data_IF_969541392560
#
_entry.id   IF_969541392560
#
_cell.length_a   1.000
_cell.length_b   1.000
_cell.length_c   1.000
_cell.angle_alpha   90.00
_cell.angle_beta   90.00
_cell.angle_gamma   90.00
#
_symmetry.space_group_name_H-M   'P 1'
#
loop_
_entity.id
_entity.type
_entity.pdbx_description
1 polymer ?
#
# COMPACT_ATOMS: atom_id res chain seq x y z
N UNK A 1 -10.07 1.10 39.11
CA UNK A 1 -10.98 -0.48 38.89
C UNK A 1 -10.09 -1.41 38.96
N UNK A 2 -11.01 -2.86 39.22
CA UNK A 2 -10.72 -4.05 39.38
C UNK A 2 -9.76 -5.05 38.43
N UNK A 3 -9.03 -5.38 38.16
CA UNK A 3 -8.43 -6.70 37.11
C UNK A 3 -9.97 -7.37 36.84
N UNK A 4 -10.83 -7.93 37.78
CA UNK A 4 -12.11 -8.69 37.52
C UNK A 4 -12.90 -8.28 36.77
N UNK A 5 -12.91 -6.68 36.91
CA UNK A 5 -14.12 -5.91 36.19
C UNK A 5 -13.66 -5.47 34.67
N UNK A 6 -12.62 -5.08 34.73
CA UNK A 6 -11.43 -5.05 33.79
C UNK A 6 -11.82 -6.16 32.72
N UNK A 7 -11.34 -7.20 32.75
CA UNK A 7 -12.11 -8.62 32.14
C UNK A 7 -13.20 -8.74 31.72
N UNK A 8 -14.39 -8.79 32.68
CA UNK A 8 -15.21 -8.77 32.40
C UNK A 8 -15.91 -7.72 31.22
N UNK A 9 -15.43 -6.90 31.58
CA UNK A 9 -15.81 -5.57 30.47
C UNK A 9 -15.27 -5.85 29.19
N UNK A 10 -14.07 -6.32 29.06
CA UNK A 10 -13.35 -6.75 27.54
C UNK A 10 -14.07 -7.89 27.28
N UNK A 11 -14.34 -8.96 27.91
CA UNK A 11 -15.06 -10.22 27.77
C UNK A 11 -16.38 -9.77 26.93
N UNK A 12 -17.02 -9.05 27.80
CA UNK A 12 -18.74 -8.65 26.94
C UNK A 12 -18.50 -7.62 26.00
N UNK A 13 -17.67 -6.71 25.63
CA UNK A 13 -17.07 -6.07 24.73
C UNK A 13 -16.80 -7.23 23.52
N UNK A 14 -16.32 -8.30 24.17
CA UNK A 14 -15.86 -9.00 22.40
C UNK A 14 -16.83 -10.40 21.68
N UNK A 15 -17.44 -10.11 22.88
CA UNK A 15 -19.06 -11.26 22.62
C UNK A 15 -20.04 -10.24 21.64
N UNK A 16 -19.98 -9.17 22.29
CA UNK A 16 -20.87 -8.10 21.60
C UNK A 16 -20.59 -8.00 19.85
N UNK A 17 -19.15 -7.98 19.84
CA UNK A 17 -18.61 -6.88 18.79
C UNK A 17 -19.06 -8.29 18.08
N UNK A 18 -18.15 -9.86 18.29
CA UNK A 18 -18.88 -11.19 17.20
C UNK A 18 -20.43 -11.33 17.17
N UNK A 19 -21.10 -10.99 18.13
CA UNK A 19 -22.50 -10.94 17.98
C UNK A 19 -23.18 -10.01 16.77
N UNK A 20 -22.60 -8.60 16.84
CA UNK A 20 -22.22 -7.91 15.91
C UNK A 20 -22.13 -8.07 14.16
N UNK A 21 -20.65 -8.63 14.55
CA UNK A 21 -19.56 -9.11 13.15
C UNK A 21 -20.79 -9.96 12.30
N UNK A 22 -21.16 -11.44 13.18
CA UNK A 22 -21.97 -12.30 12.55
C UNK A 22 -23.50 -11.45 11.78
N UNK A 23 -23.99 -11.52 12.55
CA UNK A 23 -25.57 -9.96 12.38
C UNK A 23 -25.22 -9.73 10.83
N UNK A 24 -24.29 -9.20 10.82
CA UNK A 24 -23.61 -7.78 9.78
C UNK A 24 -23.63 -8.80 8.55
N UNK A 25 -22.65 -10.26 8.69
CA UNK A 25 -21.65 -10.57 7.24
C UNK A 25 -23.50 -11.54 6.65
N UNK A 26 -23.86 -11.45 7.27
CA UNK A 26 -25.33 -12.05 6.44
C UNK A 26 -25.79 -11.15 5.92
N UNK A 27 -26.22 -9.74 6.19
CA UNK A 27 -27.05 -8.60 6.22
C UNK A 27 -25.96 -7.65 5.14
N UNK A 28 -24.64 -7.48 4.66
CA UNK A 28 -23.99 -6.58 4.03
C UNK A 28 -23.02 -7.78 3.30
N UNK A 29 -22.85 -6.87 2.40
CA UNK A 29 -20.99 -7.69 1.69
C UNK A 29 -19.92 -7.37 2.55
N UNK A 30 -19.23 -8.10 2.43
CA UNK A 30 -17.86 -7.73 3.18
C UNK A 30 -16.52 -8.80 2.63
N UNK A 31 -15.39 -8.19 3.04
CA UNK A 31 -14.14 -8.83 2.72
C UNK A 31 -13.59 -9.05 3.97
N UNK A 32 -12.29 -9.90 3.76
CA UNK A 32 -11.80 -10.64 4.71
C UNK A 32 -9.92 -10.73 4.76
N UNK A 33 -9.68 -9.75 5.69
CA UNK A 33 -8.49 -9.78 6.43
C UNK A 33 -7.49 -10.63 7.28
N UNK A 34 -6.57 -10.89 7.34
CA UNK A 34 -5.97 -11.87 8.58
C UNK A 34 -4.63 -11.47 8.42
N UNK A 35 -3.66 -11.73 9.80
CA UNK A 35 -2.25 -11.33 10.22
C UNK A 35 -1.70 -12.21 11.20
N UNK A 36 -0.51 -12.39 11.08
CA UNK A 36 0.19 -13.28 12.36
C UNK A 36 0.79 -12.04 13.34
N UNK A 37 -0.16 -12.68 14.56
CA UNK A 37 0.18 -12.01 15.75
C UNK A 37 0.95 -12.70 16.76
N UNK A 38 2.21 -12.25 16.56
CA UNK A 38 3.46 -12.67 17.01
C UNK A 38 4.51 -11.76 18.47
N UNK A 39 4.26 -12.03 19.62
CA UNK A 39 4.37 -11.60 20.98
C UNK A 39 5.39 -12.28 21.49
N UNK A 40 6.47 -12.16 21.59
CA UNK A 40 7.76 -11.92 22.51
C UNK A 40 7.71 -11.81 23.78
N UNK A 41 7.38 -12.62 24.38
CA UNK A 41 7.39 -12.47 26.06
C UNK A 41 8.87 -12.76 26.83
N UNK A 42 9.71 -11.73 26.36
CA UNK A 42 11.40 -12.27 27.10
C UNK A 42 11.22 -11.60 28.52
N UNK A 43 11.96 -12.91 29.31
CA UNK A 43 12.47 -12.51 31.05
C UNK A 43 13.79 -11.86 30.82
N UNK A 44 14.03 -10.93 31.92
CA UNK A 44 15.65 -10.55 32.17
C UNK A 44 16.59 -11.95 32.11
N UNK A 45 16.38 -12.89 32.78
CA UNK A 45 17.08 -13.43 33.03
C UNK A 45 16.40 -15.21 32.67
N UNK A 46 16.98 -15.90 31.93
CA UNK A 46 16.24 -17.34 31.64
C UNK A 46 16.25 -18.27 33.12
N UNK A 47 15.56 -19.03 33.50
CA UNK A 47 15.71 -19.86 34.45
C UNK A 47 15.16 -21.42 33.77
N UNK A 48 15.70 -22.00 34.56
CA UNK A 48 14.60 -23.53 34.11
C UNK A 48 13.34 -23.51 34.49
N UNK A 49 12.62 -22.49 35.48
CA UNK A 49 10.86 -22.61 35.37
C UNK A 49 10.77 -20.98 34.71
N UNK A 50 11.56 -20.57 34.58
CA UNK A 50 11.28 -18.44 33.65
C UNK A 50 11.97 -18.61 32.53
N UNK A 51 11.57 -19.41 31.12
CA UNK A 51 12.35 -18.53 30.16
C UNK A 51 11.15 -17.57 29.20
N UNK A 52 11.92 -17.15 28.10
CA UNK A 52 11.63 -16.52 27.23
C UNK A 52 10.61 -17.16 26.41
N UNK A 53 9.17 -16.54 26.20
CA UNK A 53 8.26 -17.20 25.45
C UNK A 53 7.82 -16.64 24.74
N UNK A 54 7.44 -17.12 23.19
CA UNK A 54 7.06 -16.62 22.00
C UNK A 54 5.97 -16.82 21.67
N UNK A 55 4.34 -16.30 21.98
CA UNK A 55 2.93 -16.58 21.72
C UNK A 55 2.68 -16.20 20.40
N UNK A 56 2.37 -17.07 19.51
CA UNK A 56 1.99 -17.10 17.44
C UNK A 56 0.49 -16.92 18.15
N UNK A 57 0.11 -16.59 17.31
CA UNK A 57 -1.34 -16.42 16.96
C UNK A 57 -1.59 -15.56 15.52
N UNK A 58 -2.91 -15.43 15.30
CA UNK A 58 -3.46 -14.82 14.47
C UNK A 58 -4.19 -13.96 14.90
N UNK A 59 -4.18 -12.74 14.01
CA UNK A 59 -5.91 -11.14 14.38
C UNK A 59 -6.53 -11.41 12.72
N UNK A 60 -7.82 -11.19 12.58
CA UNK A 60 -8.48 -11.41 11.79
C UNK A 60 -9.73 -10.26 11.64
N UNK A 61 -9.89 -9.46 10.88
CA UNK A 61 -11.34 -8.70 10.89
C UNK A 61 -12.00 -8.95 8.83
N UNK A 62 -13.28 -8.81 9.45
CA UNK A 62 -14.06 -8.82 8.72
C UNK A 62 -14.84 -7.50 8.06
N UNK A 63 -14.22 -6.69 7.07
CA UNK A 63 -14.46 -5.37 6.50
C UNK A 63 -16.44 -5.62 6.07
N UNK A 64 -16.94 -4.67 6.52
CA UNK A 64 -18.21 -4.70 6.34
C UNK A 64 -18.57 -3.97 5.27
N UNK A 65 -18.75 -4.12 4.00
CA UNK A 65 -18.88 -2.84 3.06
C UNK A 65 -20.09 -2.58 3.09
N UNK A 66 -20.44 -1.30 2.61
CA UNK A 66 -21.97 -0.79 2.41
C UNK A 66 -22.38 -1.20 1.12
N UNK A 67 -23.81 -1.14 1.40
CA UNK A 67 -24.55 -2.53 0.42
C UNK A 67 -24.86 -2.09 -1.23
N UNK A 68 -24.20 -0.93 -1.55
CA UNK A 68 -24.09 -0.62 -2.65
C UNK A 68 -22.87 -1.73 -3.43
N UNK A 69 -21.52 -2.59 -2.23
CA UNK A 69 -20.43 -3.55 -2.61
C UNK A 69 -21.24 -4.89 -2.93
N UNK A 70 -22.63 -4.87 -2.98
CA UNK A 70 -23.23 -6.33 -3.02
C UNK A 70 -23.54 -7.08 -4.50
N UNK A 71 -21.92 -7.80 -4.92
CA UNK A 71 -22.28 -8.55 -6.09
C UNK A 71 -23.57 -9.58 -6.20
N UNK A 72 -23.92 -9.82 -7.51
CA UNK A 72 -25.15 -10.20 -7.56
C UNK A 72 -25.36 -11.67 -7.49
N UNK A 73 -25.66 -12.43 -7.54
CA UNK A 73 -26.17 -14.14 -7.06
C UNK A 73 -25.49 -14.61 -8.69
N UNK A 74 -24.41 -15.83 -8.45
CA UNK A 74 -24.04 -16.35 -9.52
C UNK A 74 -22.82 -15.53 -9.80
N UNK A 75 -22.17 -14.38 -9.32
CA UNK A 75 -20.77 -13.76 -9.41
C UNK A 75 -19.81 -14.82 -9.38
N UNK A 76 -19.28 -15.73 -8.58
CA UNK A 76 -18.80 -16.96 -8.65
C UNK A 76 -18.69 -17.98 -9.45
N UNK A 77 -19.70 -18.16 -9.82
CA UNK A 77 -19.37 -19.33 -11.21
C UNK A 77 -19.03 -18.09 -12.65
N UNK A 78 -19.40 -16.86 -12.59
CA UNK A 78 -18.99 -16.33 -13.65
C UNK A 78 -17.88 -16.05 -13.73
N UNK A 79 -16.99 -15.14 -12.39
CA UNK A 79 -15.94 -15.05 -12.08
C UNK A 79 -14.92 -16.67 -12.69
N UNK A 80 -15.47 -17.85 -12.18
CA UNK A 80 -15.22 -19.37 -12.30
C UNK A 80 -14.64 -18.89 -13.86
N UNK A 81 -15.95 -19.13 -14.90
CA UNK A 81 -15.93 -19.12 -16.33
C UNK A 81 -15.05 -18.33 -17.16
N UNK A 82 -15.17 -17.25 -16.72
CA UNK A 82 -13.96 -15.67 -16.94
C UNK A 82 -12.60 -16.11 -16.93
N UNK A 83 -12.34 -16.79 -16.15
CA UNK A 83 -11.20 -17.29 -15.59
C UNK A 83 -10.60 -18.20 -16.84
N UNK A 84 -11.32 -19.52 -16.81
CA UNK A 84 -11.48 -20.42 -17.49
C UNK A 84 -11.10 -20.03 -19.10
N UNK A 85 -12.05 -18.89 -19.36
CA UNK A 85 -12.21 -18.36 -21.22
C UNK A 85 -10.88 -17.33 -21.01
N UNK A 86 -9.75 -17.05 -20.40
CA UNK A 86 -9.13 -15.72 -20.49
C UNK A 86 -8.00 -16.14 -20.28
N UNK A 87 -7.47 -17.70 -19.43
CA UNK A 87 -6.19 -17.79 -18.97
C UNK A 87 -4.98 -18.16 -19.30
N UNK A 88 -5.38 -18.40 -20.98
CA UNK A 88 -4.40 -18.39 -21.96
C UNK A 88 -3.76 -16.89 -22.52
N UNK A 89 -4.76 -15.91 -22.29
CA UNK A 89 -4.31 -14.68 -22.40
C UNK A 89 -3.93 -13.44 -21.08
N UNK A 90 -2.77 -12.84 -21.88
CA UNK A 90 -1.88 -12.35 -21.04
C UNK A 90 -2.27 -10.86 -21.38
N UNK A 91 -2.45 -9.94 -20.69
CA UNK A 91 -2.59 -8.00 -20.51
C UNK A 91 -1.20 -7.78 -21.26
N UNK A 92 -1.54 -6.97 -21.95
CA UNK A 92 -0.95 -6.26 -22.62
C UNK A 92 0.57 -5.78 -22.12
N UNK A 93 1.52 -6.09 -22.32
CA UNK A 93 2.89 -5.34 -21.44
C UNK A 93 2.94 -4.01 -22.33
N UNK A 94 3.00 -3.21 -23.42
CA UNK A 94 2.77 -2.21 -23.84
C UNK A 94 1.85 -1.26 -23.13
N UNK A 95 0.82 -1.35 -22.77
CA UNK A 95 -0.45 -1.30 -21.90
C UNK A 95 0.43 -0.91 -20.33
N UNK A 96 1.18 -1.41 -19.99
CA UNK A 96 2.19 -1.29 -18.60
C UNK A 96 3.84 -0.79 -18.85
N UNK A 97 4.05 -0.80 -20.15
CA UNK A 97 5.45 0.36 -20.15
C UNK A 97 5.28 1.38 -20.93
N UNK A 98 3.87 1.61 -21.59
CA UNK A 98 3.65 2.96 -22.01
C UNK A 98 2.42 3.81 -21.58
N UNK A 99 1.97 3.22 -20.43
CA UNK A 99 1.04 3.64 -19.58
C UNK A 99 -0.45 3.95 -19.97
N UNK A 100 -0.68 4.45 -19.29
CA UNK A 100 -2.12 5.05 -19.46
C UNK A 100 -2.05 6.71 -19.55
N UNK A 101 -2.01 7.39 -20.46
CA UNK A 101 -2.09 8.88 -20.30
C UNK A 101 -2.75 9.29 -18.97
N UNK A 102 -4.24 9.02 -19.33
CA UNK A 102 -4.88 9.85 -18.13
C UNK A 102 -4.70 8.98 -16.91
N UNK A 103 -3.71 7.93 -16.23
CA UNK A 103 -3.04 7.79 -15.21
C UNK A 103 -1.62 8.46 -14.60
N UNK A 104 -1.13 8.62 -15.92
CA UNK A 104 -0.02 9.88 -15.91
C UNK A 104 -0.11 11.02 -15.28
N UNK A 105 -1.55 11.62 -16.25
CA UNK A 105 -1.46 13.04 -15.92
C UNK A 105 -2.33 12.86 -14.62
N UNK A 106 -3.02 12.00 -13.56
CA UNK A 106 -3.40 11.93 -12.65
C UNK A 106 -2.46 12.02 -11.74
N UNK A 107 -1.05 11.22 -12.15
CA UNK A 107 -0.01 11.33 -11.34
C UNK A 107 0.70 12.37 -11.47
N UNK A 108 0.72 13.14 -12.44
CA UNK A 108 1.05 14.60 -12.17
C UNK A 108 0.85 15.62 -11.52
N UNK A 109 -0.57 15.57 -11.50
CA UNK A 109 -1.37 16.43 -10.80
C UNK A 109 -0.95 16.22 -9.37
N UNK A 110 -1.26 15.08 -8.94
CA UNK A 110 -1.14 14.21 -7.43
C UNK A 110 0.76 14.53 -7.34
N UNK A 111 1.29 14.47 -8.26
CA UNK A 111 2.79 15.08 -7.61
C UNK A 111 2.84 16.32 -7.15
N UNK A 112 2.38 17.40 -8.46
CA UNK A 112 1.99 18.39 -7.99
C UNK A 112 1.52 19.22 -6.76
N UNK A 113 0.05 18.66 -6.56
CA UNK A 113 -0.67 18.69 -5.58
C UNK A 113 0.27 18.41 -3.63
N UNK A 114 0.70 17.20 -4.04
CA UNK A 114 1.79 16.77 -2.94
C UNK A 114 3.18 17.90 -2.76
N UNK A 115 3.46 18.20 -3.76
CA UNK A 115 4.65 19.60 -3.57
C UNK A 115 4.33 20.61 -3.30
N UNK A 116 3.06 20.97 -3.51
CA UNK A 116 2.40 22.45 -3.16
C UNK A 116 2.00 22.27 -1.68
N UNK A 117 1.49 20.84 -1.22
CA UNK A 117 1.43 21.04 0.05
C UNK A 117 2.33 21.01 1.25
N UNK A 118 3.54 20.61 0.76
CA UNK A 118 4.68 20.73 1.43
C UNK A 118 4.97 22.60 1.88
N UNK A 119 4.89 23.12 0.91
CA UNK A 119 5.00 24.41 0.66
C UNK A 119 3.94 25.32 1.61
N UNK A 120 3.00 24.85 1.38
CA UNK A 120 1.63 25.32 2.17
C UNK A 120 1.43 25.06 3.59
N UNK A 121 2.00 24.14 4.24
CA UNK A 121 2.39 23.38 5.39
C UNK A 121 3.28 23.70 5.99
N UNK A 122 4.07 23.87 5.35
CA UNK A 122 5.70 24.60 5.91
C UNK A 122 4.87 25.74 7.03
N UNK A 123 5.74 26.00 8.19
CA UNK A 123 5.31 26.99 9.37
C UNK A 123 5.56 28.17 8.72
N UNK A 124 6.69 28.93 7.94
CA UNK A 124 6.63 30.18 7.09
C UNK A 124 5.10 30.22 5.99
N UNK A 125 4.36 29.58 5.71
CA UNK A 125 2.86 29.96 4.93
C UNK A 125 2.29 29.65 5.88
N UNK A 126 2.00 29.45 7.10
CA UNK A 126 0.76 29.57 7.31
C UNK A 126 -0.10 30.95 7.70
N UNK A 127 0.19 32.05 7.17
CA UNK A 127 -0.12 33.52 6.76
C UNK A 127 -0.80 33.57 5.55
N UNK A 128 -0.86 32.51 4.50
CA UNK A 128 -1.13 32.77 3.30
C UNK A 128 -2.51 32.69 2.69
N UNK A 129 -2.92 34.01 2.31
CA UNK A 129 -4.40 34.71 2.27
C UNK A 129 -5.50 33.96 1.23
N UNK A 130 -4.70 33.11 0.84
CA UNK A 130 -5.45 31.73 -0.29
C UNK A 130 -5.77 30.67 -0.36
N UNK A 131 -5.09 30.35 1.21
CA UNK A 131 -4.88 28.54 1.61
C UNK A 131 -6.04 27.93 1.30
N UNK A 132 -7.28 28.59 0.68
CA UNK A 132 -9.00 28.01 0.55
C UNK A 132 -8.76 27.91 -0.81
N UNK A 133 -7.87 27.86 -1.84
CA UNK A 133 -8.38 28.22 -2.81
C UNK A 133 -8.99 26.61 -3.74
N UNK A 134 -9.62 26.66 -4.98
CA UNK A 134 -10.26 25.62 -4.85
C UNK A 134 -9.03 24.86 -5.62
N UNK A 135 -8.14 25.95 -6.54
CA UNK A 135 -6.88 24.90 -7.10
C UNK A 135 -6.15 24.14 -6.28
N UNK A 136 -6.00 23.88 -4.74
CA UNK A 136 -5.47 23.36 -3.45
C UNK A 136 -6.29 22.02 -3.34
N UNK A 137 -7.22 21.75 -4.02
CA UNK A 137 -8.26 20.65 -3.65
C UNK A 137 -7.50 19.46 -4.29
N UNK A 138 -7.55 18.47 -3.23
CA UNK A 138 -7.11 16.89 -3.61
C UNK A 138 -8.23 16.14 -4.53
N UNK A 139 -7.17 15.37 -5.31
CA UNK A 139 -8.27 14.53 -6.68
C UNK A 139 -8.74 13.23 -5.67
N UNK A 140 -9.64 12.09 -6.17
CA UNK A 140 -10.61 11.20 -5.74
C UNK A 140 -10.43 10.15 -5.07
N UNK A 141 -10.81 8.70 -4.63
CA UNK A 141 -10.49 8.13 -3.52
C UNK A 141 -11.22 6.72 -3.72
N UNK A 142 -10.49 5.30 -3.63
CA UNK A 142 -11.32 3.87 -2.76
C UNK A 142 -10.30 3.00 -2.47
N UNK A 143 -10.76 1.73 -1.35
CA UNK A 143 -9.85 0.72 -0.38
C UNK A 143 -9.61 -1.10 -0.94
N UNK A 144 -8.64 -0.73 -0.20
CA UNK A 144 -7.77 -2.98 -0.29
C UNK A 144 -7.78 -3.61 1.08
N UNK A 145 -7.27 -4.57 0.91
CA UNK A 145 -6.39 -5.13 2.73
C UNK A 145 -5.45 -6.56 2.57
N UNK A 146 -4.47 -7.00 3.71
CA UNK A 146 -3.86 -8.17 3.82
C UNK A 146 -4.55 -9.54 4.47
N UNK A 147 -3.48 -10.16 4.91
CA UNK A 147 -2.74 -11.47 5.53
C UNK A 147 -3.38 -13.15 5.70
N UNK A 148 -2.69 -14.16 6.67
CA UNK A 148 -1.67 -15.08 6.63
C UNK A 148 -1.91 -16.27 7.47
N UNK A 149 -1.11 -17.65 6.39
CA UNK A 149 -0.42 -18.27 5.68
C UNK A 149 -1.49 -19.36 4.78
N UNK A 150 -0.31 -20.74 4.63
CA UNK A 150 -0.90 -21.87 4.07
C UNK A 150 -2.13 -23.39 4.96
N UNK A 151 -1.11 -23.69 5.40
CA UNK A 151 -2.23 -24.60 6.75
C UNK A 151 -2.59 -24.39 7.93
N UNK A 152 -1.67 -23.21 8.22
CA UNK A 152 -2.23 -21.95 9.14
C UNK A 152 -3.38 -20.96 8.56
N UNK A 153 -3.12 -20.87 7.31
CA UNK A 153 -4.85 -20.46 6.53
C UNK A 153 -5.78 -21.14 6.34
N UNK A 154 -5.48 -22.11 6.56
CA UNK A 154 -6.46 -23.44 6.54
C UNK A 154 -7.14 -23.62 7.75
N UNK A 155 -6.61 -23.58 8.69
CA UNK A 155 -7.13 -23.34 10.38
C UNK A 155 -7.84 -22.26 10.23
N UNK A 156 -7.23 -21.21 10.19
CA UNK A 156 -7.84 -19.83 9.95
C UNK A 156 -8.76 -19.45 9.41
N UNK A 157 -9.37 -19.55 8.35
CA UNK A 157 -10.11 -20.15 7.21
C UNK A 157 -11.43 -21.14 8.26
N UNK A 158 -11.17 -21.81 8.41
CA UNK A 158 -12.10 -22.90 9.36
C UNK A 158 -11.99 -21.93 10.80
N UNK A 159 -11.33 -21.96 11.34
CA UNK A 159 -11.66 -20.92 12.81
C UNK A 159 -12.67 -19.32 12.37
N UNK A 160 -11.85 -18.38 11.48
CA UNK A 160 -12.93 -17.62 11.12
C UNK A 160 -14.07 -18.14 10.67
N UNK A 161 -14.57 -18.92 9.72
CA UNK A 161 -16.01 -19.70 9.29
C UNK A 161 -16.89 -20.12 10.79
N UNK A 162 -16.16 -20.69 11.87
CA UNK A 162 -16.94 -21.12 12.85
C UNK A 162 -17.12 -19.68 13.73
N UNK A 163 -16.15 -18.90 13.92
CA UNK A 163 -16.34 -17.72 14.65
C UNK A 163 -17.17 -16.77 14.16
N UNK A 164 -17.71 -17.09 12.76
CA UNK A 164 -18.39 -16.13 12.14
C UNK A 164 -19.94 -17.23 11.72
N UNK A 165 -20.28 -18.00 12.32
CA UNK A 165 -21.01 -19.12 12.43
C UNK A 165 -21.70 -19.42 10.46
N UNK A 166 -20.85 -19.12 9.64
CA UNK A 166 -20.64 -19.49 8.38
C UNK A 166 -20.46 -20.94 7.94
N UNK A 167 -19.45 -21.82 9.33
CA UNK A 167 -19.37 -23.21 8.69
C UNK A 167 -20.44 -24.58 8.62
N UNK A 168 -21.42 -23.68 8.93
CA UNK A 168 -22.76 -24.86 8.18
C UNK A 168 -22.67 -25.30 6.63
N UNK A 169 -23.04 -26.87 6.57
CA UNK A 169 -22.95 -26.95 5.45
C UNK A 169 -23.97 -26.49 4.16
N UNK A 170 -25.05 -26.03 4.80
CA UNK A 170 -25.60 -24.77 4.12
C UNK A 170 -25.28 -23.43 3.66
N UNK A 171 -24.36 -23.17 4.87
CA UNK A 171 -23.35 -21.99 4.39
C UNK A 171 -22.26 -22.30 3.78
N UNK A 172 -21.46 -23.21 3.85
CA UNK A 172 -20.63 -24.16 2.93
C UNK A 172 -21.15 -23.97 1.46
N UNK A 173 -21.85 -24.21 0.93
CA UNK A 173 -22.89 -24.51 -0.54
C UNK A 173 -22.79 -23.36 -0.62
N UNK A 174 -23.51 -22.54 0.03
CA UNK A 174 -23.39 -21.17 -0.25
C UNK A 174 -22.09 -20.35 -0.73
N UNK A 175 -21.28 -20.73 0.41
CA UNK A 175 -19.99 -19.54 -0.38
C UNK A 175 -19.54 -20.66 -1.46
N UNK A 176 -19.41 -21.54 -1.18
CA UNK A 176 -19.00 -21.54 -2.96
C UNK A 176 -19.77 -21.46 -3.96
N UNK A 177 -21.37 -21.42 -4.42
CA UNK A 177 -22.60 -21.06 -4.52
C UNK A 177 -22.97 -19.52 -4.92
N UNK A 178 -22.78 -18.90 -4.12
CA UNK A 178 -23.25 -17.33 -4.49
C UNK A 178 -21.96 -16.82 -3.97
N UNK A 179 -21.14 -16.43 -3.35
CA UNK A 179 -19.80 -15.79 -2.81
C UNK A 179 -19.08 -15.43 -3.07
N UNK A 180 -18.32 -14.27 -3.36
CA UNK A 180 -16.93 -14.17 -4.24
C UNK A 180 -16.20 -13.13 -2.86
N UNK A 181 -15.34 -13.89 -2.10
CA UNK A 181 -14.66 -13.53 -1.28
C UNK A 181 -13.23 -12.88 -1.40
N UNK A 182 -13.13 -11.25 -1.64
CA UNK A 182 -11.69 -10.83 -1.45
C UNK A 182 -10.73 -11.27 0.01
N UNK A 183 -9.61 -12.53 -0.28
CA UNK A 183 -9.61 -12.65 0.58
C UNK A 183 -8.47 -12.31 0.52
N UNK A 184 -7.61 -11.46 2.00
CA UNK A 184 -6.53 -10.50 1.31
C UNK A 184 -5.37 -11.27 2.12
N UNK A 185 -3.99 -10.79 1.43
CA UNK A 185 -2.55 -11.24 2.10
C UNK A 185 -1.53 -10.41 2.32
N UNK A 186 -0.40 -10.50 2.64
CA UNK A 186 0.50 -9.97 2.67
C UNK A 186 1.54 -10.87 1.73
N UNK A 187 2.32 -10.68 1.15
CA UNK A 187 3.13 -12.03 -0.10
C UNK A 187 2.83 -12.98 0.12
N UNK A 188 2.94 -13.42 1.42
CA UNK A 188 3.28 -14.93 1.74
C UNK A 188 2.08 -15.20 1.52
N UNK A 189 0.56 -14.72 2.32
CA UNK A 189 -0.41 -15.48 2.03
C UNK A 189 -1.21 -15.77 0.89
N UNK A 190 -0.89 -14.05 -0.23
CA UNK A 190 -1.33 -14.54 -1.75
C UNK A 190 -0.58 -15.69 -2.58
N UNK A 191 0.65 -15.76 -1.62
CA UNK A 191 1.33 -17.39 -2.40
C UNK A 191 0.72 -18.25 -1.94
N UNK A 192 0.46 -18.20 -0.52
CA UNK A 192 -0.08 -19.36 0.31
C UNK A 192 -1.37 -19.43 -0.08
N UNK A 193 -2.31 -18.81 -0.36
CA UNK A 193 -3.94 -19.09 -1.13
C UNK A 193 -3.99 -19.65 -2.69
N UNK A 194 -3.06 -19.41 -3.28
CA UNK A 194 -2.53 -19.80 -5.05
C UNK A 194 -2.10 -21.15 -5.23
N UNK A 195 -1.25 -21.53 -3.31
CA UNK A 195 -1.11 -22.52 -3.85
C UNK A 195 -2.40 -23.68 -2.49
N UNK A 196 -3.19 -23.31 -2.21
CA UNK A 196 -3.88 -24.39 -1.57
C UNK A 196 -5.18 -24.67 -2.75
N UNK A 197 -5.49 -23.17 -3.98
CA UNK A 197 -5.89 -23.51 -5.41
C UNK A 197 -5.05 -24.91 -6.09
N UNK A 198 -4.12 -24.78 -6.03
CA UNK A 198 -3.00 -25.86 -6.79
C UNK A 198 -2.98 -27.01 -6.51
N UNK A 199 -3.02 -27.11 -4.99
CA UNK A 199 -3.04 -28.58 -4.11
C UNK A 199 -4.96 -29.15 -4.54
N UNK A 200 -5.74 -28.03 -4.13
CA UNK A 200 -7.10 -28.70 -4.23
C UNK A 200 -8.05 -28.28 -5.16
N UNK A 201 -7.37 -28.10 -6.46
CA UNK A 201 -8.03 -27.82 -7.98
C UNK A 201 -9.37 -28.81 -8.38
N UNK A 202 -8.31 -30.21 -8.02
CA UNK A 202 -9.11 -31.40 -8.43
C UNK A 202 -10.53 -31.78 -7.60
N UNK A 203 -10.99 -31.11 -6.03
CA UNK A 203 -11.56 -30.99 -5.64
C UNK A 203 -13.14 -31.23 -6.28
N UNK A 204 -13.94 -31.93 -5.55
CA UNK A 204 -15.31 -31.99 -5.95
C UNK A 204 -16.38 -30.88 -6.15
N UNK A 205 -16.44 -29.38 -5.48
CA UNK A 205 -17.35 -28.80 -5.21
C UNK A 205 -16.32 -28.01 -4.80
N UNK A 206 -17.28 -26.43 -4.86
CA UNK A 206 -16.35 -25.13 -5.36
C UNK A 206 -15.72 -24.52 -3.87
N UNK A 207 -16.35 -24.89 -2.67
CA UNK A 207 -16.23 -24.55 -1.37
C UNK A 207 -14.93 -25.04 -1.16
N UNK A 208 -14.61 -26.70 -1.67
CA UNK A 208 -13.54 -27.28 -1.09
C UNK A 208 -12.15 -26.88 -2.32
N UNK A 209 -12.57 -26.33 -3.36
CA UNK A 209 -11.19 -25.85 -4.22
C UNK A 209 -11.24 -24.70 -3.92
N UNK A 210 -11.99 -23.73 -2.89
CA UNK A 210 -11.36 -22.30 -2.42
C UNK A 210 -11.67 -21.38 -3.46
N UNK A 211 -12.37 -21.99 -4.66
CA UNK A 211 -12.26 -21.14 -6.11
C UNK A 211 -13.53 -19.53 -5.83
N UNK A 212 -14.02 -19.57 -4.58
CA UNK A 212 -15.07 -18.58 -4.30
C UNK A 212 -14.41 -17.51 -3.76
N UNK A 213 -12.92 -17.57 -4.00
CA UNK A 213 -12.14 -16.77 -3.40
C UNK A 213 -11.26 -15.27 -4.32
N UNK A 214 -10.85 -14.43 -4.06
CA UNK A 214 -9.91 -13.46 -4.69
C UNK A 214 -8.95 -12.89 -3.70
N UNK A 215 -7.30 -14.01 -3.70
CA UNK A 215 -6.32 -13.59 -2.94
C UNK A 215 -6.12 -12.24 -3.65
N UNK A 216 -6.21 -10.77 -2.66
CA UNK A 216 -5.43 -9.68 -3.06
C UNK A 216 -4.42 -9.70 -1.89
N UNK A 217 -3.46 -8.33 -2.52
CA UNK A 217 -1.90 -8.34 -1.56
C UNK A 217 -2.08 -6.76 -0.63
N UNK A 218 -1.39 -7.14 0.48
CA UNK A 218 -1.28 -6.50 1.32
C UNK A 218 -0.11 -5.21 0.57
N UNK A 219 -1.08 -3.96 0.84
CA UNK A 219 -0.54 -2.57 0.38
C UNK A 219 0.50 -2.38 1.46
N UNK A 220 0.09 -2.28 2.47
CA UNK A 220 1.14 -1.93 4.29
C UNK A 220 2.52 -2.78 4.09
N UNK A 221 2.09 -3.91 4.08
CA UNK A 221 3.83 -4.80 3.46
C UNK A 221 4.18 -4.40 1.61
N UNK A 222 3.60 -4.20 1.33
CA UNK A 222 4.04 -3.51 -0.32
C UNK A 222 4.93 -1.80 0.36
N UNK A 223 4.24 -1.15 0.75
CA UNK A 223 4.68 0.31 1.21
C UNK A 223 6.21 -0.37 2.07
N UNK A 224 6.09 -1.13 2.71
CA UNK A 224 7.15 -1.37 3.55
C UNK A 224 8.89 -2.10 2.53
N UNK A 225 8.02 -2.79 1.67
CA UNK A 225 9.25 -3.22 0.71
C UNK A 225 9.45 -1.90 0.11
N UNK A 226 8.63 -0.90 -0.54
CA UNK A 226 9.10 0.04 -1.16
C UNK A 226 9.92 1.03 -0.56
N UNK A 227 9.89 1.06 0.70
CA UNK A 227 10.57 1.72 1.68
C UNK A 227 11.84 1.42 1.83
N UNK A 228 11.90 -0.08 1.72
CA UNK A 228 13.13 -0.87 1.91
C UNK A 228 14.03 -0.98 0.42
N UNK A 229 13.29 -0.89 -0.42
CA UNK A 229 13.52 -0.65 -2.01
C UNK A 229 14.43 0.59 -2.27
N UNK A 230 14.09 1.70 -1.71
CA UNK A 230 14.68 3.39 -1.79
C UNK A 230 15.77 3.01 -0.19
N UNK A 231 15.31 2.60 0.23
CA UNK A 231 16.68 2.79 1.11
C UNK A 231 17.75 1.83 0.79
N UNK A 232 17.69 0.65 0.17
CA UNK A 232 18.65 -0.43 -0.66
C UNK A 232 19.22 0.19 -1.33
N UNK A 233 19.34 1.38 -2.14
CA UNK A 233 19.53 1.97 -3.15
C UNK A 233 20.50 3.30 -3.16
N UNK A 234 19.58 3.96 -1.61
CA UNK A 234 20.16 5.37 -1.36
C UNK A 234 20.67 5.59 -0.36
N UNK A 235 21.01 4.31 0.55
CA UNK A 235 21.67 4.37 2.05
C UNK A 235 23.16 5.16 1.74
N UNK A 236 23.58 4.78 0.85
CA UNK A 236 25.20 5.22 0.60
C UNK A 236 26.26 5.21 2.06
N UNK A 237 26.89 6.46 2.40
CA UNK A 237 27.95 5.84 3.15
C UNK A 237 27.62 7.93 4.42
N UNK A 238 28.14 7.65 5.54
CA UNK A 238 28.21 9.05 6.03
C UNK A 238 28.75 10.28 5.55
N UNK A 239 29.90 9.73 4.35
CA UNK A 239 30.92 10.84 3.80
C UNK A 239 29.75 11.55 2.30
N UNK A 240 29.45 10.25 2.00
CA UNK A 240 28.92 10.58 0.71
C UNK A 240 27.01 11.62 0.75
N UNK A 241 27.70 13.05 0.33
CA UNK A 241 26.45 14.14 0.07
C UNK A 241 25.64 13.95 -0.53
N UNK A 242 24.52 13.80 0.40
CA UNK A 242 23.05 13.77 -0.39
C UNK A 242 22.65 11.76 -0.04
N UNK A 243 23.22 11.59 0.58
CA UNK A 243 23.28 9.87 0.67
C UNK A 243 21.78 9.55 1.97
N UNK A 244 21.22 8.87 2.32
CA UNK A 244 20.24 8.45 3.38
C UNK A 244 20.76 8.51 4.76
N UNK A 245 22.20 7.94 4.66
CA UNK A 245 22.76 7.36 5.73
C UNK A 245 23.74 8.80 6.17
N UNK A 246 24.50 9.82 5.45
CA UNK A 246 24.16 11.38 5.96
C UNK A 246 23.47 11.97 6.70
N UNK A 247 22.11 11.79 5.83
CA UNK A 247 20.55 12.45 6.66
C UNK A 247 20.29 11.63 7.86
N UNK A 248 20.69 10.41 8.00
CA UNK A 248 20.34 9.97 9.53
C UNK A 248 21.56 10.14 10.12
N UNK A 249 22.69 10.15 9.86
CA UNK A 249 23.77 11.04 11.45
C UNK A 249 23.19 11.94 11.11
N UNK A 250 22.96 13.25 10.57
CA UNK A 250 22.61 14.76 10.74
C UNK A 250 21.42 14.99 11.49
N UNK A 251 20.40 13.66 11.00
CA UNK A 251 19.01 13.68 12.32
C UNK A 251 19.20 12.73 13.57
N UNK A 252 20.54 12.22 13.54
CA UNK A 252 20.47 11.49 14.85
C UNK A 252 19.58 10.59 15.00
N UNK A 253 19.32 9.53 13.81
CA UNK A 253 18.78 8.76 13.55
C UNK A 253 19.29 7.29 13.62
N UNK A 254 18.95 6.75 14.56
CA UNK A 254 19.65 5.47 15.06
C UNK A 254 18.74 3.82 14.92
N UNK A 255 19.73 2.95 14.33
CA UNK A 255 18.88 1.64 13.82
C UNK A 255 18.67 1.05 12.44
N UNK A 256 19.14 2.86 11.55
CA UNK A 256 18.62 2.61 10.05
C UNK A 256 19.62 2.20 9.14
N UNK A 257 21.10 1.62 9.70
CA UNK A 257 22.42 1.58 8.86
C UNK A 257 21.86 0.01 8.37
N UNK A 258 21.14 -0.85 8.98
CA UNK A 258 20.87 -2.29 8.39
C UNK A 258 19.55 -2.58 8.74
N UNK A 259 18.89 -2.88 7.30
CA UNK A 259 17.80 -3.47 7.15
C UNK A 259 17.14 -4.53 7.97
N UNK A 260 15.66 -4.50 9.20
CA UNK A 260 15.28 -4.97 9.43
C UNK A 260 13.62 -4.84 9.69
N UNK A 261 13.16 -6.89 9.06
CA UNK A 261 11.86 -6.82 9.38
C UNK A 261 11.29 -6.69 10.70
N UNK A 262 11.74 -6.57 11.52
CA UNK A 262 11.51 -6.50 13.12
C UNK A 262 11.65 -5.43 13.83
N UNK A 263 10.77 -5.31 15.06
CA UNK A 263 10.53 -3.93 15.74
C UNK A 263 10.70 -2.86 14.74
N UNK A 264 11.13 -1.47 15.45
CA UNK A 264 10.48 0.11 14.94
C UNK A 264 11.12 0.52 13.45
N UNK A 265 12.28 -0.14 12.93
CA UNK A 265 12.68 -0.21 11.91
C UNK A 265 11.81 0.32 10.62
N UNK A 266 11.08 -0.34 10.53
CA UNK A 266 9.54 0.54 9.41
C UNK A 266 9.51 1.68 9.91
N UNK A 267 8.69 1.99 11.18
CA UNK A 267 8.23 3.23 11.56
C UNK A 267 9.31 4.33 11.51
N UNK A 268 10.21 3.74 12.13
CA UNK A 268 11.73 4.63 11.82
C UNK A 268 11.96 5.58 10.59
N UNK A 269 11.93 4.04 9.63
CA UNK A 269 12.62 4.61 8.47
C UNK A 269 11.18 5.17 7.59
N UNK A 270 9.96 5.43 7.58
CA UNK A 270 8.74 5.79 7.13
C UNK A 270 8.97 7.28 7.65
N UNK A 271 9.33 7.62 8.89
CA UNK A 271 9.67 9.04 9.56
C UNK A 271 10.51 9.62 8.86
N UNK A 272 11.81 8.93 8.48
CA UNK A 272 13.32 9.33 8.39
C UNK A 272 12.88 9.85 7.15
N UNK A 273 12.11 8.81 6.27
CA UNK A 273 11.72 9.37 4.58
C UNK A 273 10.95 10.83 4.42
N UNK A 274 10.08 10.43 5.37
CA UNK A 274 9.01 11.84 5.29
C UNK A 274 10.02 12.99 5.26
N UNK A 275 10.79 13.50 6.78
CA UNK A 275 11.32 14.17 6.99
C UNK A 275 12.70 14.73 6.47
N UNK A 276 13.07 13.77 5.03
CA UNK A 276 14.21 14.12 4.29
C UNK A 276 13.53 14.42 3.39
N UNK A 277 11.75 14.18 2.78
CA UNK A 277 11.23 14.91 1.55
C UNK A 277 10.86 15.69 1.46
N UNK A 278 10.29 15.88 2.93
CA UNK A 278 9.57 17.55 3.65
C UNK A 278 10.66 18.47 4.24
N UNK A 279 12.29 17.84 3.78
CA UNK A 279 12.97 18.61 3.86
C UNK A 279 13.85 19.18 1.95
N UNK A 280 14.10 18.23 1.27
CA UNK A 280 14.17 18.37 0.36
C UNK A 280 13.27 19.50 -0.88
N UNK A 281 11.79 18.87 -0.78
CA UNK A 281 10.93 20.05 -1.96
C UNK A 281 11.02 21.38 -1.22
N UNK A 282 10.65 21.67 0.02
CA UNK A 282 11.28 23.47 0.62
C UNK A 282 12.26 23.89 -0.29
N UNK A 283 14.20 22.88 0.14
CA UNK A 283 14.48 23.55 -1.17
C UNK A 283 14.94 24.06 -2.43
N UNK A 284 13.68 22.76 -3.02
CA UNK A 284 12.99 23.02 -4.75
C UNK A 284 12.72 24.62 -4.70
N UNK A 285 12.03 24.29 -3.92
CA UNK A 285 10.83 25.53 -3.68
C UNK A 285 11.99 27.04 -3.42
N UNK A 286 12.48 27.16 -3.02
CA UNK A 286 13.38 28.27 -3.12
C UNK A 286 14.06 28.93 -4.41
N UNK A 287 14.82 27.52 -5.01
CA UNK A 287 15.59 27.38 -6.60
C UNK A 287 14.42 27.81 -7.60
N UNK A 288 13.56 27.33 -7.59
CA UNK A 288 12.50 27.22 -8.58
C UNK A 288 11.16 28.82 -8.45
N UNK A 289 11.84 29.29 -7.02
CA UNK A 289 10.79 30.41 -6.89
C UNK A 289 11.76 31.59 -7.11
N UNK A 290 13.41 31.31 -7.02
CA UNK A 290 14.21 32.79 -7.13
C UNK A 290 14.13 33.26 -6.23
N UNK A 291 13.94 32.78 -4.47
CA UNK A 291 13.80 33.13 -3.16
C UNK A 291 14.67 32.68 -2.31
N UNK A 292 15.32 33.71 -1.05
CA UNK A 292 16.10 33.54 -0.47
C UNK A 292 15.16 32.61 0.81
N UNK A 293 13.93 32.89 0.80
CA UNK A 293 13.07 32.16 1.57
C UNK A 293 11.37 32.17 1.43
N UNK A 294 11.01 30.80 2.09
CA UNK A 294 9.79 30.69 1.69
C UNK A 294 8.46 31.50 1.88
N UNK A 295 8.63 32.54 2.53
CA UNK A 295 8.09 33.64 2.65
C UNK A 295 7.81 33.77 1.72
N UNK A 296 8.22 34.38 0.91
CA UNK A 296 8.26 35.48 -0.58
C UNK A 296 7.67 34.65 -1.23
N UNK A 297 7.56 33.59 -1.80
CA UNK A 297 6.62 32.60 -2.34
C UNK A 297 5.13 33.24 -2.03
N UNK A 298 4.98 34.18 -0.93
CA UNK A 298 3.37 34.83 -0.26
C UNK A 298 2.71 35.53 -1.42
N UNK A 299 3.94 35.93 -2.26
CA UNK A 299 3.51 37.16 -3.26
C UNK A 299 3.15 36.82 -4.40
N UNK A 300 3.18 35.29 -4.65
CA UNK A 300 2.72 34.44 -6.03
C UNK A 300 0.65 34.43 -5.70
N UNK A 301 -0.09 34.70 -6.73
CA UNK A 301 -1.01 33.60 -6.99
C UNK A 301 -1.34 32.48 -6.72
N UNK A 302 -2.46 31.60 -6.65
CA UNK A 302 -2.48 30.03 -6.36
C UNK A 302 -2.12 29.73 -7.73
N UNK A 303 -2.50 30.20 -9.06
CA UNK A 303 -2.40 29.67 -10.24
C UNK A 303 -0.53 29.84 -10.36
N UNK A 304 0.23 30.59 -10.65
CA UNK A 304 1.46 31.24 -10.28
C UNK A 304 2.54 30.02 -9.55
N UNK A 305 1.79 29.66 -8.10
CA UNK A 305 2.20 28.22 -7.52
C UNK A 305 1.91 27.04 -8.08
N UNK A 306 0.97 26.72 -8.17
CA UNK A 306 0.75 25.96 -9.74
C UNK A 306 1.64 25.37 -10.56
N UNK A 307 2.02 26.56 -11.12
CA UNK A 307 2.78 26.78 -12.51
C UNK A 307 4.54 26.22 -12.15
N UNK A 308 4.75 26.96 -10.89
CA UNK A 308 6.13 26.35 -10.06
C UNK A 308 6.00 24.97 -9.60
N UNK A 309 5.23 24.67 -9.07
CA UNK A 309 5.29 23.46 -8.30
C UNK A 309 5.53 22.71 -9.85
N UNK A 310 4.33 22.46 -10.40
CA UNK A 310 5.02 21.57 -12.12
C UNK A 310 5.98 22.15 -12.49
N UNK A 311 6.59 22.98 -12.57
CA UNK A 311 8.15 23.21 -13.03
C UNK A 311 9.15 22.23 -11.94
N UNK A 312 8.60 22.57 -10.22
CA UNK A 312 9.64 21.89 -9.53
C UNK A 312 9.54 20.40 -10.02
N UNK A 313 8.40 19.73 -10.06
CA UNK A 313 7.83 17.90 -10.19
C UNK A 313 8.72 18.08 -11.61
N UNK A 314 8.61 18.70 -12.59
CA UNK A 314 9.18 18.39 -14.19
C UNK A 314 11.42 18.54 -13.94
N UNK A 315 11.34 19.70 -12.89
CA UNK A 315 13.36 19.69 -12.94
C UNK A 315 13.68 18.92 -12.10
N UNK A 316 13.19 18.58 -10.84
CA UNK A 316 13.60 17.94 -9.60
C UNK A 316 12.70 16.88 -9.47
N UNK A 317 11.84 16.01 -9.99
CA UNK A 317 11.13 15.16 -9.40
C UNK A 317 11.19 14.09 -10.67
N UNK A 318 11.55 14.28 -12.00
CA UNK A 318 10.82 13.48 -13.35
C UNK A 318 12.03 12.41 -13.65
N UNK A 319 11.19 11.95 -14.54
CA UNK A 319 12.65 10.94 -15.43
C UNK A 319 12.93 12.05 -16.64
N UNK A 320 12.48 13.02 -17.04
CA UNK A 320 13.03 14.42 -17.52
C UNK A 320 14.35 15.20 -17.52
N UNK A 321 14.11 15.65 -16.02
CA UNK A 321 15.32 16.21 -15.25
C UNK A 321 16.30 15.22 -15.06
N UNK A 322 16.24 13.83 -15.09
CA UNK A 322 17.59 13.04 -14.92
C UNK A 322 17.72 12.86 -16.20
N UNK A 323 17.20 12.57 -17.19
CA UNK A 323 17.60 12.69 -18.63
C UNK A 323 18.87 13.98 -19.45
N UNK A 324 17.96 15.15 -18.81
CA UNK A 324 18.57 16.43 -19.16
C UNK A 324 19.67 16.43 -18.24
N UNK A 325 20.11 15.74 -17.15
CA UNK A 325 21.48 15.29 -16.19
C UNK A 325 22.40 14.28 -16.87
N UNK A 326 22.01 13.35 -17.71
CA UNK A 326 22.63 12.30 -17.94
C UNK A 326 23.43 12.59 -19.58
N UNK A 327 22.34 13.44 -19.98
CA UNK A 327 22.91 14.10 -21.24
C UNK A 327 24.10 14.96 -21.49
N UNK A 328 24.47 15.66 -19.94
CA UNK A 328 25.75 16.67 -19.80
C UNK A 328 27.02 15.51 -19.54
N UNK A 329 26.84 14.23 -19.82
CA UNK A 329 27.70 13.20 -19.45
C UNK A 329 28.52 13.17 -18.02
N UNK A 330 29.24 12.17 -18.01
CA UNK A 330 29.73 12.04 -16.10
C UNK A 330 30.65 13.61 -15.68
N UNK A 331 31.40 14.21 -16.52
CA UNK A 331 32.61 15.00 -16.20
C UNK A 331 31.53 16.48 -15.83
N UNK A 332 30.27 16.84 -16.50
CA UNK A 332 30.20 18.36 -16.35
C UNK A 332 28.73 18.04 -15.51
N UNK A 333 28.11 16.71 -15.24
CA UNK A 333 27.00 16.77 -14.11
C UNK A 333 27.06 16.64 -13.13
N UNK A 334 26.42 17.45 -12.20
CA UNK A 334 26.91 17.60 -10.58
C UNK A 334 26.24 16.37 -10.05
N UNK A 335 27.30 15.52 -9.92
CA UNK A 335 26.57 14.06 -9.07
C UNK A 335 26.33 14.01 -7.29
N UNK A 336 25.66 15.19 -7.29
CA UNK A 336 24.90 15.57 -6.10
C UNK A 336 23.91 15.14 -6.19
N UNK A 337 23.39 16.65 -7.24
CA UNK A 337 22.12 16.80 -7.96
C UNK A 337 21.54 15.82 -8.25
N UNK A 338 22.52 15.13 -9.67
CA UNK A 338 21.86 14.35 -9.94
C UNK A 338 21.40 12.82 -8.91
N UNK A 339 21.94 12.83 -7.82
CA UNK A 339 21.59 11.87 -6.64
C UNK A 339 20.16 12.08 -5.75
N UNK A 340 20.35 13.31 -5.74
CA UNK A 340 18.82 14.06 -5.10
C UNK A 340 17.77 14.01 -6.01
N UNK A 341 17.73 14.41 -7.38
CA UNK A 341 16.81 14.30 -8.27
C UNK A 341 16.22 12.64 -8.59
N UNK A 342 17.28 11.67 -8.52
CA UNK A 342 17.22 10.20 -8.58
C UNK A 342 15.86 9.96 -7.17
N UNK A 343 16.61 10.70 -6.23
CA UNK A 343 16.03 10.65 -4.73
C UNK A 343 14.35 11.17 -4.68
N UNK A 344 14.61 12.06 -5.26
CA UNK A 344 13.48 12.78 -5.64
C UNK A 344 12.25 12.28 -6.37
N UNK A 345 12.64 11.33 -7.33
CA UNK A 345 12.06 10.84 -8.55
C UNK A 345 11.18 9.81 -7.97
N UNK A 346 12.07 8.75 -7.25
CA UNK A 346 11.90 7.90 -6.09
C UNK A 346 10.85 8.03 -5.16
N UNK A 347 10.83 9.15 -4.61
CA UNK A 347 10.81 9.36 -2.81
C UNK A 347 9.25 10.15 -3.34
N UNK A 348 8.82 10.92 -4.36
CA UNK A 348 7.76 11.74 -4.89
C UNK A 348 6.66 10.79 -4.91
N UNK A 349 6.52 9.45 -5.35
CA UNK A 349 5.76 8.00 -5.71
C UNK A 349 5.46 7.26 -4.30
N UNK A 350 6.54 7.20 -3.50
CA UNK A 350 6.63 6.74 -2.21
C UNK A 350 5.84 7.45 -1.32
N UNK A 351 5.94 9.11 -1.06
CA UNK A 351 4.70 9.63 -0.27
C UNK A 351 3.53 10.07 -0.72
N UNK A 352 3.30 9.95 -1.73
CA UNK A 352 2.24 9.85 -2.21
C UNK A 352 0.79 7.91 -2.29
N UNK A 353 1.49 7.19 -2.47
CA UNK A 353 1.45 5.97 -2.21
C UNK A 353 0.94 5.58 -0.74
N UNK A 354 2.02 6.21 0.32
CA UNK A 354 1.82 6.29 1.68
C UNK A 354 0.71 7.00 2.03
N UNK A 355 0.27 8.07 1.37
CA UNK A 355 -1.06 8.53 1.60
C UNK A 355 -2.33 8.15 0.61
N UNK A 356 -2.27 7.77 -0.05
CA UNK A 356 -2.79 6.73 -1.06
C UNK A 356 -3.54 5.69 -0.22
N UNK A 357 -2.84 4.52 0.51
CA UNK A 357 -2.92 3.74 1.11
C UNK A 357 -3.64 4.18 2.44
N UNK A 358 -3.20 5.20 3.04
CA UNK A 358 -3.95 5.45 4.13
C UNK A 358 -5.16 5.98 4.08
N UNK A 359 -5.38 6.83 3.31
CA UNK A 359 -6.92 7.26 2.95
C UNK A 359 -7.39 6.29 1.93
N UNK A 360 -7.02 5.12 1.49
CA UNK A 360 -7.63 4.69 0.43
C UNK A 360 -8.15 5.23 -0.69
N UNK A 361 -6.82 5.76 -1.59
CA UNK A 361 -7.00 6.07 -3.16
C UNK A 361 -7.21 5.00 -4.32
N UNK A 362 -8.04 3.66 -4.16
CA UNK A 362 -7.32 2.95 -5.35
C UNK A 362 -7.21 2.90 -6.77
N UNK A 363 -7.75 3.99 -7.18
CA UNK A 363 -7.24 4.28 -8.54
C UNK A 363 -6.05 4.81 -8.67
N UNK A 364 -5.65 6.10 -7.68
CA UNK A 364 -4.15 6.24 -7.25
C UNK A 364 -3.26 5.08 -7.24
N UNK A 365 -3.74 4.10 -6.32
CA UNK A 365 -3.11 3.19 -6.23
C UNK A 365 -3.02 2.31 -7.23
N UNK A 366 -3.75 1.87 -8.20
CA UNK A 366 -3.98 1.27 -9.63
C UNK A 366 -3.02 2.17 -10.59
N UNK A 367 -2.67 2.99 -10.34
CA UNK A 367 -1.96 4.08 -11.44
C UNK A 367 -0.69 3.88 -11.63
N UNK A 368 -0.54 3.64 -9.23
CA UNK A 368 1.16 2.93 -9.10
C UNK A 368 1.78 1.53 -9.47
N UNK A 369 0.86 1.21 -10.19
CA UNK A 369 1.12 -0.41 -10.46
C UNK A 369 2.05 0.00 -11.64
N UNK A 370 2.06 0.31 -12.40
CA UNK A 370 3.53 0.10 -13.71
C UNK A 370 4.63 0.48 -12.95
N UNK A 371 5.07 1.65 -12.17
CA UNK A 371 6.30 1.92 -11.03
C UNK A 371 6.59 1.07 -10.59
N UNK A 372 5.10 0.46 -9.50
CA UNK A 372 5.92 -0.36 -8.91
C UNK A 372 6.41 -2.05 -9.13
N UNK A 373 5.74 -2.02 -10.30
CA UNK A 373 6.35 -3.31 -11.07
C UNK A 373 7.67 -2.96 -11.44
N UNK A 374 8.48 -2.09 -12.00
CA UNK A 374 9.41 -1.77 -12.67
C UNK A 374 10.61 -1.62 -11.38
N UNK A 375 10.30 -0.62 -10.65
CA UNK A 375 10.42 -0.52 -9.10
C UNK A 375 10.97 -1.99 -8.41
N UNK A 376 10.47 -3.15 -8.31
CA UNK A 376 10.49 -4.12 -7.46
C UNK A 376 11.21 -5.03 -8.37
N UNK A 377 11.09 -5.21 -9.67
CA UNK A 377 11.60 -6.03 -10.66
C UNK A 377 13.36 -6.02 -10.86
N UNK A 378 13.59 -4.53 -10.52
CA UNK A 378 14.86 -4.05 -10.87
C UNK A 378 15.54 -3.94 -8.93
N UNK A 379 14.81 -3.54 -8.32
CA UNK A 379 15.05 -2.89 -7.05
C UNK A 379 15.58 -5.07 -6.66
N UNK A 380 15.22 -6.14 -7.34
CA UNK A 380 15.43 -7.22 -6.68
C UNK A 380 14.53 -7.71 -5.45
N UNK A 381 13.05 -7.61 -5.45
CA UNK A 381 11.83 -8.03 -5.03
C UNK A 381 10.54 -8.81 -5.66
N UNK A 382 11.38 -9.90 -6.36
CA UNK A 382 10.59 -10.75 -6.92
C UNK A 382 9.21 -11.02 -6.44
N UNK A 383 9.31 -11.42 -5.40
CA UNK A 383 8.17 -11.51 -4.91
C UNK A 383 6.66 -10.71 -4.73
N UNK A 384 7.00 -9.25 -4.53
CA UNK A 384 6.08 -8.23 -4.75
C UNK A 384 5.88 -8.08 -6.36
N UNK A 385 7.19 -8.59 -7.28
CA UNK A 385 6.49 -8.14 -8.55
C UNK A 385 5.90 -9.10 -8.94
N UNK A 386 6.07 -10.58 -8.78
CA UNK A 386 4.55 -11.60 -8.81
C UNK A 386 3.16 -11.32 -8.21
N UNK A 387 3.31 -9.93 -6.92
CA UNK A 387 2.03 -10.15 -6.55
C UNK A 387 1.18 -8.51 -7.74
N UNK A 388 1.94 -7.66 -8.10
CA UNK A 388 1.73 -6.92 -9.24
C UNK A 388 1.51 -7.50 -10.27
N UNK A 389 2.21 -8.82 -10.98
CA UNK A 389 1.84 -8.86 -12.00
C UNK A 389 0.44 -9.99 -12.54
N UNK A 390 0.04 -10.86 -10.64
CA UNK A 390 -0.95 -11.37 -10.65
C UNK A 390 -2.12 -10.49 -10.70
N UNK A 391 -1.93 -9.04 -9.91
CA UNK A 391 -3.26 -7.88 -9.64
C UNK A 391 -3.32 -7.78 -11.28
N UNK A 392 -2.52 -6.97 -11.75
CA UNK A 392 -2.88 -6.80 -13.40
C UNK A 392 -3.18 -7.62 -13.99
N UNK A 393 -2.98 -8.98 -14.45
CA UNK A 393 -3.55 -10.18 -15.02
C UNK A 393 -5.26 -10.13 -14.57
N UNK A 394 -5.35 -9.88 -13.02
CA UNK A 394 -6.81 -9.98 -12.58
C UNK A 394 -7.22 -9.26 -13.19
N UNK A 395 -6.80 -7.81 -13.45
CA UNK A 395 -7.69 -6.39 -13.50
C UNK A 395 -7.79 -6.69 -15.36
N UNK A 396 -6.97 -6.90 -16.05
CA UNK A 396 -6.83 -6.41 -17.29
C UNK A 396 -7.50 -7.77 -17.78
N UNK A 397 -7.62 -9.04 -17.70
CA UNK A 397 -7.98 -10.19 -18.59
C UNK A 397 -9.01 -11.27 -17.66
N UNK A 398 -8.35 -11.59 -16.45
CA UNK A 398 -9.36 -12.50 -15.33
C UNK A 398 -10.80 -11.92 -14.70
N UNK A 399 -10.90 -11.20 -14.12
CA UNK A 399 -12.04 -10.49 -13.69
C UNK A 399 -13.03 -9.79 -14.42
N UNK A 400 -14.23 -10.15 -14.28
CA UNK A 400 -15.67 -9.88 -15.01
C UNK A 400 -15.71 -8.25 -14.45
N UNK A 401 -16.63 -7.44 -15.62
CA UNK A 401 -16.67 -6.02 -15.21
C UNK A 401 -17.60 -6.09 -13.78
N UNK A 402 -18.29 -6.87 -13.41
CA UNK A 402 -19.39 -6.84 -12.01
C UNK A 402 -18.51 -6.50 -10.68
N UNK A 403 -17.63 -6.94 -10.74
CA UNK A 403 -16.53 -7.04 -9.79
C UNK A 403 -16.07 -5.34 -9.85
N UNK A 404 -15.67 -4.87 -10.91
CA UNK A 404 -15.34 -3.36 -11.27
C UNK A 404 -16.62 -2.53 -10.39
N UNK A 405 -17.61 -2.30 -11.11
CA UNK A 405 -18.80 -1.92 -10.88
C UNK A 405 -19.48 -1.46 -9.61
N UNK A 406 -18.65 -2.32 -8.77
CA UNK A 406 -18.70 -1.36 -7.19
C UNK A 406 -18.76 -0.16 -7.02
N UNK A 407 -17.93 0.89 -7.81
CA UNK A 407 -17.03 2.08 -7.46
C UNK A 407 -18.01 2.89 -8.49
N UNK A 408 -19.09 2.41 -9.46
CA UNK A 408 -19.71 3.56 -10.48
C UNK A 408 -20.68 4.41 -10.20
N UNK A 409 -20.87 4.82 -8.67
CA UNK A 409 -21.75 5.64 -8.10
C UNK A 409 -21.50 6.27 -7.24
N UNK A 410 -20.61 7.56 -7.54
CA UNK A 410 -20.27 8.87 -7.12
C UNK A 410 -20.80 10.00 -7.37
#
# INVERSE_FOLDING_TARGET
MSHKWTSVAFETLSDRAMDLVQELIHKYPWVFSHDNMNVPLRVFSQRLHNQSHFINGCAYTAWILPQRARLPTGTNPLLQSFRAANCEQVFDFADVLYGNLEADDRMEAFNEHYVLRTLLNSPDFTGYPHRSDPLFNRPPLFISFPEASYEGTLNVMNDAFHQLSINTLEEQKRTGGERVIAWMGDQLTVERLRGLWKYRHEDHNSFDRLDYMIPVFCWFHLIMALANSIHKQYLGTSAAIGSLRQAFDVLQRKGLISQSTKGPFWHNLDEAIHHIGEAHFPACWLDIGGVEKLEDLKSKSPAELCELAGKLVRNYASREALNKLEDLGPDARDGVFYQWTRFNMDVLPYLQLREAIKSGEIGRIEDFLPLLLFRFSGGGFPKYTIEILELLQGLHREWPEVLFNVQQYS
#
